data_IF_637597317946
#
_entry.id   IF_637597317946
#
_cell.length_a   1.000
_cell.length_b   1.000
_cell.length_c   1.000
_cell.angle_alpha   90.00
_cell.angle_beta   90.00
_cell.angle_gamma   90.00
#
_symmetry.space_group_name_H-M   'P 1'
#
loop_
_entity.id
_entity.type
_entity.pdbx_description
1 polymer ?
#
# COMPACT_ATOMS: atom_id res chain seq x y z
N UNK A 1 -17.40 8.89 -8.60
CA UNK A 1 -16.15 9.19 -7.62
C UNK A 1 -15.57 8.34 -6.31
N UNK A 2 -14.59 7.27 -7.06
CA UNK A 2 -14.33 6.27 -5.80
C UNK A 2 -13.62 7.33 -4.80
N UNK A 3 -14.41 7.24 -3.50
CA UNK A 3 -13.83 8.03 -2.30
C UNK A 3 -13.49 7.02 -1.25
N UNK A 4 -11.94 6.82 -1.90
CA UNK A 4 -10.50 5.73 -1.34
C UNK A 4 -10.25 6.77 0.77
N UNK A 5 -11.15 7.78 0.41
CA UNK A 5 -11.52 8.82 2.10
C UNK A 5 -11.39 7.85 3.35
N UNK A 6 -10.42 7.66 3.94
CA UNK A 6 -11.03 6.81 5.28
C UNK A 6 -9.61 5.10 5.28
N UNK A 7 -9.57 5.11 3.92
CA UNK A 7 -9.36 3.64 4.00
C UNK A 7 -7.63 3.80 3.48
N UNK A 8 -6.91 5.29 2.84
CA UNK A 8 -5.86 5.72 2.65
C UNK A 8 -5.17 6.48 3.42
N UNK A 9 -4.22 6.42 4.52
CA UNK A 9 -3.65 7.07 5.15
C UNK A 9 -2.39 7.57 5.06
N UNK A 10 -1.96 8.55 4.91
CA UNK A 10 -0.39 8.80 5.32
C UNK A 10 0.03 8.57 6.96
N UNK A 11 1.05 7.98 7.19
CA UNK A 11 1.77 7.55 8.11
C UNK A 11 3.27 8.08 8.22
N UNK A 12 3.90 8.25 6.94
CA UNK A 12 5.54 8.76 7.01
C UNK A 12 5.34 9.36 5.64
N UNK A 13 6.71 9.81 5.25
CA UNK A 13 6.95 10.94 4.08
C UNK A 13 8.54 10.52 4.51
N UNK A 14 9.06 9.85 3.28
CA UNK A 14 10.57 10.17 3.33
C UNK A 14 11.07 10.86 2.10
N UNK A 15 11.43 12.19 2.54
CA UNK A 15 12.06 13.07 1.32
C UNK A 15 13.82 13.49 2.12
N UNK A 16 14.22 13.33 1.04
CA UNK A 16 15.51 14.10 1.35
C UNK A 16 16.53 12.77 2.01
N UNK A 17 16.42 11.67 2.44
CA UNK A 17 17.07 10.71 2.74
C UNK A 17 16.97 10.52 4.23
N UNK A 18 15.29 11.28 4.88
CA UNK A 18 15.55 11.05 6.26
C UNK A 18 13.44 10.30 6.14
N UNK A 19 13.54 10.06 7.36
CA UNK A 19 11.89 9.89 7.48
C UNK A 19 11.33 10.84 8.34
N UNK A 20 10.48 12.14 7.82
CA UNK A 20 10.17 12.47 8.87
C UNK A 20 8.31 11.82 8.87
N UNK A 21 8.26 10.99 10.50
CA UNK A 21 7.01 10.71 10.90
C UNK A 21 7.08 11.93 10.96
N UNK A 22 5.58 12.47 10.24
CA UNK A 22 4.81 13.52 10.90
C UNK A 22 4.14 13.85 12.25
N UNK A 23 3.89 12.02 12.63
CA UNK A 23 3.56 12.38 13.82
C UNK A 23 1.71 12.13 13.46
N UNK A 24 1.48 13.02 12.81
CA UNK A 24 0.02 13.05 12.30
C UNK A 24 -0.50 11.90 11.07
N UNK A 25 -1.18 11.05 11.67
CA UNK A 25 -1.52 10.19 10.33
C UNK A 25 -3.18 10.97 10.01
N UNK A 26 -2.58 11.12 8.65
CA UNK A 26 -3.82 11.53 8.02
C UNK A 26 -4.79 11.00 6.80
N UNK A 27 -5.82 11.02 6.81
CA UNK A 27 -6.83 10.82 5.67
C UNK A 27 -6.08 10.89 4.72
N UNK A 28 -6.24 10.31 3.40
CA UNK A 28 -5.38 10.72 1.84
C UNK A 28 -6.60 10.16 0.87
N UNK A 29 -6.94 11.70 0.31
CA UNK A 29 -7.67 11.15 -1.15
C UNK A 29 -6.66 11.26 -2.08
N UNK A 30 -7.10 10.56 -3.21
CA UNK A 30 -6.41 10.81 -4.89
C UNK A 30 -6.12 11.95 -5.31
N UNK A 31 -6.68 13.49 -4.58
CA UNK A 31 -6.40 14.36 -5.12
C UNK A 31 -4.71 15.18 -4.48
N UNK A 32 -5.05 14.44 -3.01
CA UNK A 32 -4.09 15.08 -1.90
C UNK A 32 -2.89 14.21 -2.05
N UNK A 33 -2.91 12.63 -2.79
CA UNK A 33 -1.77 11.77 -3.11
C UNK A 33 -1.08 12.22 -4.65
N UNK A 34 -1.86 13.03 -5.10
CA UNK A 34 -1.22 13.43 -6.76
C UNK A 34 -0.59 13.88 -6.40
N UNK A 35 -1.41 15.32 -5.57
CA UNK A 35 -0.66 16.99 -5.23
C UNK A 35 1.22 16.59 -4.47
N UNK A 36 0.92 15.53 -3.18
CA UNK A 36 2.08 15.33 -2.98
C UNK A 36 2.99 14.31 -4.21
N UNK A 37 2.57 13.31 -5.11
CA UNK A 37 3.69 12.96 -6.02
C UNK A 37 4.10 14.45 -6.89
N UNK A 38 2.97 15.08 -7.12
CA UNK A 38 3.38 16.51 -8.48
C UNK A 38 4.40 17.88 -7.25
N UNK A 39 4.17 17.72 -6.27
CA UNK A 39 5.06 18.66 -5.60
C UNK A 39 7.10 17.88 -5.49
N UNK A 40 6.88 17.11 -5.29
CA UNK A 40 8.69 16.61 -5.33
C UNK A 40 8.71 17.04 -6.21
N UNK A 41 9.85 17.21 -6.82
CA UNK A 41 10.97 16.94 -7.40
C UNK A 41 11.75 15.49 -7.97
N UNK A 42 12.06 14.90 -6.88
CA UNK A 42 12.78 13.92 -6.72
C UNK A 42 11.75 12.45 -6.46
N UNK A 43 12.73 11.15 -6.21
CA UNK A 43 12.08 10.00 -5.87
C UNK A 43 10.71 10.53 -4.54
N UNK A 44 10.04 9.68 -3.80
CA UNK A 44 9.93 10.06 -2.73
C UNK A 44 9.00 8.34 -2.14
N UNK A 45 9.48 8.40 -0.69
CA UNK A 45 8.79 7.06 -0.30
C UNK A 45 8.02 7.25 0.48
N UNK A 46 6.64 7.06 0.59
CA UNK A 46 5.47 6.86 1.32
C UNK A 46 5.39 5.99 2.12
N UNK A 47 4.91 6.04 3.51
CA UNK A 47 4.48 4.92 4.39
C UNK A 47 3.05 5.10 4.52
N UNK A 48 2.39 4.22 3.97
CA UNK A 48 0.84 4.16 4.25
C UNK A 48 0.06 3.37 4.98
N UNK A 49 -1.14 3.37 5.54
CA UNK A 49 -1.87 2.60 5.44
C UNK A 49 -3.19 2.58 4.65
N UNK A 50 -3.43 1.04 3.98
CA UNK A 50 -4.24 0.88 3.25
C UNK A 50 -5.03 -0.26 3.16
N UNK A 51 -6.68 0.11 4.24
CA UNK A 51 -7.61 -0.34 4.51
C UNK A 51 -7.18 -1.32 5.59
N UNK A 52 -5.96 -0.69 6.81
CA UNK A 52 -5.43 -1.35 7.82
C UNK A 52 -4.44 -1.86 7.77
N UNK A 53 -4.15 -1.84 6.44
CA UNK A 53 -2.69 -2.75 6.50
C UNK A 53 -1.65 -1.76 5.84
N UNK A 54 -0.26 -1.82 6.72
CA UNK A 54 0.66 -0.99 6.40
C UNK A 54 1.27 -1.24 4.56
N UNK A 55 1.53 -0.64 4.43
CA UNK A 55 1.78 -0.73 2.85
C UNK A 55 3.36 0.77 2.50
N UNK A 56 4.20 0.31 1.27
CA UNK A 56 5.00 1.55 1.29
C UNK A 56 4.93 1.77 0.13
N UNK A 57 4.83 2.89 -0.31
CA UNK A 57 4.57 3.16 -2.08
C UNK A 57 5.99 4.32 -2.41
N UNK A 58 6.64 3.80 -3.17
CA UNK A 58 7.89 4.68 -3.77
C UNK A 58 7.50 5.14 -5.16
N UNK A 59 7.77 6.14 -5.78
CA UNK A 59 7.57 7.03 -6.66
C UNK A 59 8.82 7.49 -7.29
N UNK A 60 9.06 6.95 -8.63
CA UNK A 60 10.40 7.13 -9.00
C UNK A 60 9.92 7.93 -9.93
N UNK A 61 11.02 9.02 -10.30
CA UNK A 61 10.67 10.15 -10.95
C UNK A 61 12.41 9.84 -12.66
N UNK A 62 12.05 9.09 -13.17
CA UNK A 62 12.98 8.38 -14.46
C UNK A 62 13.08 9.52 -15.35
N UNK A 63 14.10 9.54 -16.09
CA UNK A 63 13.97 10.54 -17.50
C UNK A 63 13.20 10.45 -18.73
N UNK A 64 12.21 8.95 -18.60
CA UNK A 64 11.31 9.08 -19.57
C UNK A 64 9.85 9.43 -18.89
N UNK A 65 9.84 8.45 -17.81
CA UNK A 65 8.54 8.48 -17.26
C UNK A 65 8.38 8.01 -15.77
N UNK A 66 7.53 8.45 -15.04
CA UNK A 66 7.31 8.08 -13.95
C UNK A 66 6.10 6.99 -13.42
N UNK A 67 7.09 6.30 -12.80
CA UNK A 67 6.55 5.32 -11.80
C UNK A 67 6.39 4.81 -10.83
N UNK A 68 5.34 4.04 -10.09
CA UNK A 68 5.28 3.53 -8.58
C UNK A 68 5.74 2.11 -8.51
N UNK A 69 6.66 1.90 -7.00
CA UNK A 69 6.67 0.51 -6.44
C UNK A 69 5.89 0.73 -5.55
N UNK A 70 5.12 -0.63 -5.03
CA UNK A 70 4.00 -0.76 -4.18
C UNK A 70 4.27 -2.25 -3.37
N UNK A 71 4.91 -1.99 -1.96
CA UNK A 71 4.60 -3.30 -1.43
C UNK A 71 3.53 -2.79 0.04
N UNK A 72 2.69 -4.08 -0.09
CA UNK A 72 1.59 -4.10 1.12
C UNK A 72 2.04 -4.98 1.93
N UNK A 73 1.48 -5.27 2.83
CA UNK A 73 2.20 -6.02 4.29
C UNK A 73 0.84 -7.16 4.77
N UNK A 74 0.62 -8.28 4.53
CA UNK A 74 -0.83 -8.83 4.81
C UNK A 74 -0.50 -9.86 6.20
N UNK A 75 -0.79 -9.38 7.15
CA UNK A 75 -0.88 -10.22 8.12
C UNK A 75 -1.46 -11.12 8.08
N UNK A 76 -1.28 -12.67 7.95
CA UNK A 76 -2.16 -14.08 8.57
C UNK A 76 -2.76 -14.16 10.34
N UNK A 77 -2.44 -13.44 10.87
CA UNK A 77 -2.82 -13.37 12.09
C UNK A 77 -3.52 -11.90 12.62
N UNK A 78 -3.89 -12.30 13.38
CA UNK A 78 -4.19 -10.73 14.36
C UNK A 78 -3.18 -9.99 15.20
N UNK A 79 -2.66 -11.28 15.90
CA UNK A 79 -1.75 -10.64 16.84
C UNK A 79 -0.25 -12.04 17.31
N UNK A 80 0.48 -11.82 17.54
CA UNK A 80 1.40 -12.66 17.81
C UNK A 80 1.01 -13.74 19.16
N UNK A 81 0.87 -15.03 19.00
CA UNK A 81 0.70 -15.59 20.08
C UNK A 81 -1.28 -16.18 20.26
N UNK A 82 -1.28 -15.16 19.42
CA UNK A 82 -3.57 -15.26 19.09
C UNK A 82 -3.61 -17.01 18.36
N UNK A 83 -4.91 -17.36 19.09
CA UNK A 83 -5.17 -18.64 18.46
C UNK A 83 -5.68 -18.02 16.57
N UNK A 84 -5.84 -18.97 15.73
CA UNK A 84 -5.72 -18.32 14.51
C UNK A 84 -7.36 -18.56 14.37
N UNK A 85 -7.88 -17.55 13.73
CA UNK A 85 -9.28 -17.28 13.63
C UNK A 85 -9.35 -17.73 12.27
N UNK A 86 -9.79 -18.85 11.81
CA UNK A 86 -9.96 -19.72 10.19
C UNK A 86 -10.73 -18.91 9.49
N UNK A 87 -11.49 -18.06 9.93
CA UNK A 87 -12.63 -17.16 9.52
C UNK A 87 -11.04 -15.96 8.73
N UNK A 88 -10.97 -15.53 9.43
CA UNK A 88 -9.93 -14.06 8.90
C UNK A 88 -8.94 -14.82 8.29
N UNK A 89 -8.07 -15.98 8.32
CA UNK A 89 -7.19 -16.57 7.64
C UNK A 89 -7.92 -16.96 5.71
N UNK A 90 -9.16 -17.63 5.83
CA UNK A 90 -10.15 -17.48 5.06
C UNK A 90 -9.86 -15.96 4.10
N UNK A 91 -10.17 -15.38 4.42
CA UNK A 91 -10.12 -13.94 4.07
C UNK A 91 -8.92 -13.45 3.48
N UNK A 92 -8.19 -13.44 4.16
CA UNK A 92 -6.59 -12.69 4.02
C UNK A 92 -6.30 -14.05 2.11
N UNK A 93 -6.37 -14.87 2.99
CA UNK A 93 -5.92 -16.23 1.82
C UNK A 93 -6.65 -15.55 0.20
N UNK A 94 -7.90 -15.71 0.30
CA UNK A 94 -8.79 -15.14 -1.18
C UNK A 94 -8.36 -13.21 -1.28
N UNK A 95 -8.19 -12.80 -0.46
CA UNK A 95 -7.29 -11.31 -0.60
C UNK A 95 -5.94 -10.85 -1.60
N UNK A 96 -5.04 -12.58 -0.66
CA UNK A 96 -4.14 -12.68 -1.14
C UNK A 96 -3.92 -13.21 -3.07
N UNK A 97 -4.85 -14.41 -3.26
CA UNK A 97 -5.08 -14.64 -4.33
C UNK A 97 -5.70 -13.75 -5.57
N UNK A 98 -6.47 -12.67 -4.86
CA UNK A 98 -6.93 -11.70 -5.64
C UNK A 98 -5.77 -10.65 -6.06
N UNK A 99 -4.69 -10.61 -5.04
CA UNK A 99 -3.30 -9.21 -5.14
C UNK A 99 -2.58 -10.69 -6.44
N UNK A 100 -2.15 -11.48 -6.05
CA UNK A 100 -1.91 -11.94 -7.32
C UNK A 100 -2.37 -12.10 -8.43
N UNK A 101 -3.39 -12.27 -8.98
CA UNK A 101 -4.71 -12.34 -10.07
C UNK A 101 -4.31 -10.98 -10.65
N UNK A 102 -4.41 -10.00 -9.79
CA UNK A 102 -3.61 -8.67 -10.67
C UNK A 102 -2.17 -8.36 -10.60
N UNK A 103 -1.63 -9.27 -10.82
CA UNK A 103 0.12 -9.30 -10.93
C UNK A 103 1.20 -8.93 -9.92
N UNK A 104 0.46 -9.02 -8.72
CA UNK A 104 1.44 -8.56 -7.40
C UNK A 104 2.04 -9.82 -7.20
N UNK A 105 3.32 -9.48 -7.30
CA UNK A 105 4.28 -10.85 -6.39
C UNK A 105 4.49 -10.86 -5.11
N UNK A 106 4.04 -12.12 -4.75
CA UNK A 106 3.95 -12.37 -3.26
C UNK A 106 5.35 -13.32 -2.80
N UNK A 107 5.50 -12.47 -1.59
CA UNK A 107 6.70 -13.30 -0.90
C UNK A 107 6.58 -13.50 0.60
N UNK A 108 6.06 -14.38 0.90
CA UNK A 108 6.10 -15.39 2.33
C UNK A 108 7.33 -14.82 3.35
N UNK A 109 7.31 -14.52 4.76
CA UNK A 109 7.69 -13.72 5.47
C UNK A 109 8.08 -14.80 6.96
N UNK A 110 8.96 -14.94 7.21
CA UNK A 110 9.32 -16.07 8.75
C UNK A 110 8.36 -15.34 9.61
N UNK A 111 7.53 -13.82 9.78
CA UNK A 111 6.94 -13.70 11.03
C UNK A 111 5.32 -13.68 10.63
N UNK A 112 5.10 -14.97 10.08
CA UNK A 112 3.64 -14.89 9.50
C UNK A 112 2.85 -13.67 8.72
N UNK A 113 3.52 -13.22 7.97
CA UNK A 113 2.81 -11.70 6.95
C UNK A 113 3.21 -12.55 5.72
N UNK A 114 2.68 -11.77 4.37
CA UNK A 114 2.67 -11.68 3.11
C UNK A 114 2.93 -10.20 2.64
N UNK A 115 4.09 -10.26 2.14
CA UNK A 115 4.32 -9.41 1.13
C UNK A 115 3.97 -8.89 -0.16
N UNK A 116 3.33 -8.37 -0.59
CA UNK A 116 2.58 -8.22 -1.80
C UNK A 116 2.99 -7.06 -2.69
N UNK A 117 4.04 -7.14 -3.45
CA UNK A 117 4.93 -6.03 -4.69
C UNK A 117 4.16 -6.24 -5.94
N UNK A 118 3.81 -4.59 -6.43
CA UNK A 118 3.66 -4.23 -7.69
C UNK A 118 4.37 -3.06 -8.49
N UNK A 119 4.87 -2.85 -9.31
CA UNK A 119 5.47 -1.68 -9.60
C UNK A 119 4.75 -1.66 -11.17
N UNK A 120 4.32 -0.30 -11.61
CA UNK A 120 3.78 -0.08 -12.66
C UNK A 120 4.04 2.02 -12.67
N UNK A 121 3.08 2.42 -14.10
CA UNK A 121 3.05 3.61 -14.39
C UNK A 121 2.67 4.25 -13.25
N UNK A 122 2.58 5.54 -13.02
CA UNK A 122 2.08 6.10 -11.98
C UNK A 122 0.47 6.51 -12.45
N UNK A 123 0.04 6.46 -14.23
CA UNK A 123 -1.32 6.83 -14.85
C UNK A 123 -2.00 5.43 -14.07
N UNK A 124 -1.62 4.16 -13.75
CA UNK A 124 -2.28 2.88 -13.40
C UNK A 124 -2.49 3.30 -11.84
N UNK A 125 -1.73 4.06 -11.23
CA UNK A 125 -1.91 3.85 -9.40
C UNK A 125 -2.97 4.03 -8.82
N UNK A 126 -3.75 4.80 -9.24
CA UNK A 126 -5.12 5.39 -9.06
C UNK A 126 -6.19 4.15 -9.06
N UNK A 127 -6.08 3.15 -9.81
CA UNK A 127 -6.99 2.43 -10.44
C UNK A 127 -6.51 0.91 -9.60
N UNK A 128 -5.23 1.08 -9.24
CA UNK A 128 -4.10 -0.79 -9.08
C UNK A 128 -4.98 -0.26 -7.26
N UNK A 129 -4.40 0.87 -6.59
CA UNK A 129 -4.88 1.25 -5.26
C UNK A 129 -6.51 0.90 -5.17
N UNK A 130 -7.38 1.34 -6.31
CA UNK A 130 -8.80 1.15 -5.66
C UNK A 130 -9.18 -0.20 -6.32
N UNK A 131 -8.42 -1.60 -6.70
CA UNK A 131 -8.43 -2.62 -6.52
C UNK A 131 -8.18 -3.49 -5.94
N UNK A 132 -6.92 -2.66 -4.69
CA UNK A 132 -6.44 -3.29 -3.78
C UNK A 132 -7.52 -3.34 -2.99
N UNK A 133 -8.22 -2.00 -2.35
CA UNK A 133 -8.91 -1.62 -1.64
C UNK A 133 -10.00 -2.85 -1.64
N UNK A 134 -10.52 -3.08 -3.04
CA UNK A 134 -11.66 -3.70 -3.29
C UNK A 134 -11.24 -5.49 -2.93
N UNK A 135 -10.28 -5.79 -2.80
CA UNK A 135 -9.63 -7.32 -2.36
C UNK A 135 -9.10 -7.01 -1.14
N UNK A 136 -9.11 -6.41 -0.25
CA UNK A 136 -8.59 -5.81 1.13
C UNK A 136 -9.65 -5.95 2.29
N UNK A 137 -10.35 -5.36 1.68
CA UNK A 137 -11.58 -4.53 2.56
C UNK A 137 -12.93 -6.03 2.73
N UNK A 138 -12.43 -7.45 2.42
CA UNK A 138 -13.33 -8.65 1.98
C UNK A 138 -13.60 -9.07 3.35
#
# INVERSE_FOLDING_TARGET
>A
MSDLTGRLQLIGEWANGSLAQNGECRALDMNSLNEIIRRSINEIDLQLLLVGMLAMLGIDRGEERMRYVLEICVPLAAEEGEEFDLELLQRRTSALTELKDMGFYLSGDRGGSVRCYKEGAVEDLEKDLLAIETALAK
#
